data_IF_258173462865
#
_entry.id   IF_258173462865
#
_cell.length_a   1.000
_cell.length_b   1.000
_cell.length_c   1.000
_cell.angle_alpha   90.00
_cell.angle_beta   90.00
_cell.angle_gamma   90.00
#
_symmetry.space_group_name_H-M   'P 1'
#
loop_
_entity.id
_entity.type
_entity.pdbx_description
1 polymer ?
#
# COMPACT_ATOMS: atom_id res chain seq x y z
N UNK A 1 10.08 25.16 -7.66
CA UNK A 1 10.99 26.22 -8.55
C UNK A 1 10.74 27.84 -7.76
N UNK A 2 9.46 27.93 -7.26
CA UNK A 2 8.66 29.21 -7.29
C UNK A 2 9.26 29.50 -5.87
N UNK A 3 10.59 28.69 -5.06
CA UNK A 3 11.12 29.02 -3.78
C UNK A 3 12.84 28.50 -3.67
N UNK A 4 13.33 28.75 -5.28
CA UNK A 4 14.66 28.49 -5.27
C UNK A 4 15.05 28.51 -6.59
N UNK A 5 16.16 28.70 -7.13
CA UNK A 5 16.63 29.15 -8.77
C UNK A 5 16.84 27.17 -8.56
N UNK A 6 17.59 26.65 -7.97
CA UNK A 6 18.49 25.28 -8.24
C UNK A 6 17.51 24.08 -7.56
N UNK A 7 16.70 23.01 -8.02
CA UNK A 7 15.84 22.10 -7.84
C UNK A 7 16.76 20.78 -7.45
N UNK A 8 16.85 19.88 -6.80
CA UNK A 8 17.74 19.57 -6.11
C UNK A 8 16.42 17.76 -5.47
N UNK A 9 16.40 16.70 -6.54
CA UNK A 9 15.11 15.76 -6.12
C UNK A 9 15.61 14.77 -5.64
N UNK A 10 15.41 14.36 -4.00
CA UNK A 10 15.95 12.78 -3.98
C UNK A 10 15.06 12.31 -3.94
N UNK A 11 15.65 10.46 -4.37
CA UNK A 11 14.73 9.69 -4.73
C UNK A 11 15.28 8.31 -3.48
N UNK A 12 14.26 7.83 -3.28
CA UNK A 12 14.61 6.68 -2.20
C UNK A 12 14.74 5.65 -2.86
N UNK A 13 15.16 4.90 -2.94
CA UNK A 13 15.96 3.24 -2.93
C UNK A 13 14.56 2.39 -2.50
N UNK A 14 14.68 1.03 -3.17
CA UNK A 14 13.34 -0.07 -2.61
C UNK A 14 13.97 -0.31 -1.95
N UNK A 15 15.16 -0.77 -1.46
CA UNK A 15 15.58 -1.30 -0.15
C UNK A 15 15.71 -0.82 1.20
N UNK A 16 15.65 1.02 0.58
CA UNK A 16 15.15 2.07 1.93
C UNK A 16 13.40 1.74 2.10
N UNK A 17 12.84 1.93 1.04
CA UNK A 17 11.42 2.19 1.16
C UNK A 17 10.71 0.81 1.72
N UNK A 18 11.68 -0.71 1.55
CA UNK A 18 11.49 -1.67 2.20
C UNK A 18 11.58 -1.98 3.72
N UNK A 19 12.58 -1.35 4.11
CA UNK A 19 12.66 -1.38 5.81
C UNK A 19 12.01 -0.72 6.18
N UNK A 20 10.84 0.42 5.79
CA UNK A 20 9.85 1.44 6.06
C UNK A 20 8.65 0.45 5.87
N UNK A 21 8.44 -0.74 5.61
CA UNK A 21 7.29 -1.36 5.42
C UNK A 21 6.87 -0.86 4.11
N UNK A 22 7.16 -0.23 2.92
CA UNK A 22 6.72 -0.63 1.74
C UNK A 22 6.99 -1.58 0.92
N UNK A 23 5.81 -2.49 0.94
CA UNK A 23 6.73 -4.00 0.25
C UNK A 23 6.26 -4.10 -1.42
N UNK A 24 5.59 -2.58 -1.60
CA UNK A 24 5.11 -2.76 -3.11
C UNK A 24 5.38 -1.04 -3.58
N UNK A 25 6.87 -1.43 -4.14
CA UNK A 25 7.37 -0.33 -4.80
C UNK A 25 6.75 -0.95 -6.56
N UNK A 26 6.23 -0.19 -7.04
CA UNK A 26 5.62 -0.55 -8.29
C UNK A 26 6.48 0.08 -9.39
N UNK A 27 7.56 0.56 -9.58
CA UNK A 27 8.75 1.29 -10.69
C UNK A 27 9.77 0.94 -9.61
N UNK A 28 11.33 0.60 -10.63
CA UNK A 28 11.71 0.74 -10.14
C UNK A 28 13.07 1.97 -9.46
N UNK A 29 14.07 1.94 -8.56
CA UNK A 29 14.44 3.14 -8.60
C UNK A 29 15.06 3.96 -10.21
N UNK A 30 15.79 3.69 -10.55
CA UNK A 30 15.64 4.18 -12.28
C UNK A 30 14.76 3.97 -12.59
N UNK A 31 13.43 3.51 -13.07
CA UNK A 31 12.42 4.31 -13.53
C UNK A 31 11.93 5.26 -12.84
N UNK A 32 11.36 5.37 -11.30
CA UNK A 32 11.48 6.27 -10.69
C UNK A 32 12.14 7.46 -11.34
N UNK A 33 13.55 7.74 -11.21
CA UNK A 33 14.77 8.67 -11.54
C UNK A 33 14.64 9.03 -12.45
N UNK A 34 13.99 8.35 -13.98
CA UNK A 34 13.80 8.65 -15.09
C UNK A 34 12.28 9.72 -15.30
N UNK A 35 11.46 8.79 -14.20
CA UNK A 35 10.60 9.79 -14.68
C UNK A 35 10.71 11.13 -13.58
N UNK A 36 11.26 11.78 -12.69
CA UNK A 36 11.48 13.16 -12.01
C UNK A 36 12.41 13.50 -13.59
N UNK A 37 13.34 12.81 -13.92
CA UNK A 37 14.37 13.62 -15.21
C UNK A 37 13.23 14.10 -16.22
N UNK A 38 12.51 12.68 -16.55
CA UNK A 38 11.42 13.86 -17.73
C UNK A 38 10.22 14.91 -17.45
N UNK A 39 10.47 15.26 -15.85
CA UNK A 39 10.21 16.74 -15.68
C UNK A 39 10.29 17.59 -16.03
N UNK A 40 11.74 17.61 -16.61
CA UNK A 40 12.43 18.71 -16.08
C UNK A 40 12.15 19.67 -15.54
N UNK A 41 11.54 19.12 -14.75
CA UNK A 41 11.75 20.36 -13.27
C UNK A 41 13.01 20.04 -12.43
N UNK A 42 13.93 19.42 -12.24
CA UNK A 42 14.99 19.02 -11.11
C UNK A 42 16.16 19.12 -12.07
N UNK A 43 17.13 20.13 -11.92
CA UNK A 43 18.49 20.43 -12.28
C UNK A 43 19.55 19.39 -11.59
N UNK A 44 19.32 18.34 -10.35
CA UNK A 44 19.95 17.44 -10.18
C UNK A 44 18.93 16.28 -9.41
N UNK A 45 18.95 15.25 -9.98
CA UNK A 45 18.76 14.29 -9.33
C UNK A 45 19.96 13.11 -8.12
N UNK A 46 19.03 13.27 -6.71
CA UNK A 46 19.98 12.56 -6.22
C UNK A 46 19.39 10.53 -5.66
N UNK A 47 19.78 9.93 -5.04
CA UNK A 47 19.43 8.69 -4.28
C UNK A 47 19.80 9.31 -2.89
N UNK A 48 18.34 8.84 -2.31
CA UNK A 48 18.52 9.07 -0.67
C UNK A 48 18.58 7.64 -0.14
N UNK A 49 20.00 7.20 0.08
CA UNK A 49 20.32 5.61 0.54
C UNK A 49 19.64 5.95 2.26
N UNK A 50 20.40 6.53 2.74
CA UNK A 50 20.75 6.14 4.54
C UNK A 50 19.08 7.37 5.14
N UNK A 51 19.31 6.84 6.30
CA UNK A 51 18.45 7.87 7.16
C UNK A 51 19.53 8.78 7.47
N UNK A 52 19.64 10.21 8.20
CA UNK A 52 20.65 11.23 7.76
C UNK A 52 21.17 11.50 7.01
N UNK A 53 21.12 11.07 5.79
CA UNK A 53 21.93 11.36 4.92
C UNK A 53 21.26 13.24 4.60
N UNK A 54 20.43 13.74 4.81
CA UNK A 54 20.10 14.62 4.64
C UNK A 54 20.84 16.02 4.66
N UNK A 55 21.07 15.61 6.27
CA UNK A 55 22.58 16.55 6.47
C UNK A 55 23.38 16.81 5.68
N UNK A 56 23.80 15.77 5.49
CA UNK A 56 25.04 15.68 4.38
C UNK A 56 25.24 16.02 3.26
N UNK A 57 23.80 15.83 2.41
CA UNK A 57 23.01 16.43 1.19
C UNK A 57 23.09 18.10 1.15
N UNK A 58 22.48 18.23 2.30
CA UNK A 58 22.24 19.52 2.52
C UNK A 58 23.29 20.62 2.02
N UNK A 59 24.58 19.90 3.04
CA UNK A 59 25.97 20.84 3.07
C UNK A 59 26.48 20.86 1.78
N UNK A 60 26.49 19.28 1.71
CA UNK A 60 27.43 19.32 0.12
C UNK A 60 26.64 19.76 -0.68
N UNK A 61 25.72 19.96 -1.17
CA UNK A 61 24.97 20.63 -2.12
C UNK A 61 24.55 22.55 -2.28
N UNK A 62 24.99 22.76 -1.11
CA UNK A 62 24.38 24.35 -0.20
C UNK A 62 22.96 24.50 -0.47
N UNK A 63 22.05 23.78 0.00
CA UNK A 63 20.60 23.36 -0.16
C UNK A 63 20.20 24.45 0.99
N UNK A 64 19.24 25.33 0.71
CA UNK A 64 19.28 26.57 1.44
C UNK A 64 17.39 26.34 2.35
N UNK A 65 16.93 25.70 1.22
CA UNK A 65 15.70 25.05 1.68
C UNK A 65 15.38 23.62 1.56
N UNK A 66 15.30 22.87 2.45
CA UNK A 66 14.47 21.93 2.47
C UNK A 66 12.85 21.33 2.53
N UNK A 67 12.46 20.89 1.39
CA UNK A 67 10.74 20.77 0.88
C UNK A 67 10.71 19.54 0.77
N UNK A 68 9.18 19.15 1.74
CA UNK A 68 8.63 18.01 2.58
C UNK A 68 7.10 18.35 2.31
N UNK A 69 6.59 17.19 2.16
CA UNK A 69 5.13 17.27 2.00
C UNK A 69 4.82 17.79 3.43
N UNK A 70 3.58 17.94 4.24
CA UNK A 70 2.75 18.03 5.42
C UNK A 70 2.80 17.24 6.11
N UNK A 71 2.20 15.75 5.28
CA UNK A 71 1.96 14.22 6.17
C UNK A 71 3.75 14.31 6.81
N UNK A 72 4.80 14.85 6.64
CA UNK A 72 6.03 14.67 7.50
C UNK A 72 6.28 16.12 8.13
N UNK A 73 5.10 16.64 8.77
CA UNK A 73 5.00 17.70 9.67
C UNK A 73 5.88 17.40 10.93
N UNK A 74 7.12 18.90 11.20
CA UNK A 74 7.51 18.25 12.41
C UNK A 74 8.70 17.08 12.68
N UNK A 75 9.08 16.21 11.61
CA UNK A 75 9.75 15.09 11.71
C UNK A 75 11.21 15.22 10.99
N UNK A 76 11.46 16.55 10.41
CA UNK A 76 12.08 17.27 9.74
C UNK A 76 12.87 18.48 10.60
N UNK A 77 11.93 18.89 11.38
CA UNK A 77 12.87 19.78 12.27
C UNK A 77 13.95 20.27 12.61
N UNK A 78 14.51 18.88 12.67
CA UNK A 78 16.54 18.75 13.11
C UNK A 78 17.24 19.14 12.14
N UNK A 79 16.24 19.59 10.58
CA UNK A 79 16.99 20.20 9.74
C UNK A 79 17.22 21.72 9.70
N UNK A 80 16.32 22.47 10.33
CA UNK A 80 16.26 23.76 10.88
C UNK A 80 17.52 24.28 11.06
N UNK A 81 18.77 24.18 12.23
CA UNK A 81 19.90 24.43 12.43
C UNK A 81 20.99 24.26 10.77
N UNK A 82 20.19 24.00 9.51
CA UNK A 82 21.01 23.75 8.52
C UNK A 82 20.64 24.23 7.13
N UNK A 83 19.20 24.43 6.89
CA UNK A 83 18.46 24.97 6.45
C UNK A 83 17.05 25.79 6.55
N UNK A 84 16.61 26.33 5.80
CA UNK A 84 14.88 26.48 5.99
C UNK A 84 13.89 25.07 5.68
N UNK A 85 13.28 24.75 6.74
CA UNK A 85 12.61 23.31 6.56
C UNK A 85 11.17 23.77 6.44
N UNK A 86 10.03 23.39 5.26
CA UNK A 86 8.74 23.74 4.21
C UNK A 86 8.16 22.53 4.52
N UNK A 87 7.44 22.60 5.04
CA UNK A 87 5.97 21.19 4.61
C UNK A 87 5.08 22.09 3.68
N UNK A 88 5.27 21.59 2.76
CA UNK A 88 4.31 21.74 1.56
C UNK A 88 2.80 20.93 2.04
N UNK A 89 1.34 21.73 1.95
CA UNK A 89 0.15 21.44 1.76
C UNK A 89 -0.30 19.95 0.89
N UNK A 90 -1.00 19.12 1.18
CA UNK A 90 -0.61 18.27 0.17
C UNK A 90 -1.86 18.75 -0.97
N UNK A 91 -1.72 18.53 -2.34
CA UNK A 91 -2.58 19.18 -3.49
C UNK A 91 -3.54 18.28 -3.02
N UNK A 92 -5.07 18.62 -2.90
CA UNK A 92 -6.51 17.95 -3.19
C UNK A 92 -6.35 17.03 -4.57
N UNK A 93 -6.63 16.33 -4.34
CA UNK A 93 -7.19 14.76 -5.24
C UNK A 93 -6.19 14.60 -6.13
N UNK A 94 -4.61 14.43 -5.60
CA UNK A 94 -3.55 13.77 -5.83
C UNK A 94 -2.73 13.33 -4.60
N UNK A 95 -3.33 11.51 -4.58
CA UNK A 95 -2.46 10.94 -3.78
C UNK A 95 -1.84 9.75 -4.58
N UNK A 96 -0.46 9.72 -4.04
CA UNK A 96 -0.05 8.41 -4.72
C UNK A 96 -0.73 7.10 -4.87
N UNK A 97 -1.71 6.67 -3.89
CA UNK A 97 -2.36 5.55 -3.59
C UNK A 97 -3.34 5.70 -4.71
N UNK A 98 -4.11 7.95 -5.07
CA UNK A 98 -5.47 8.03 -5.86
C UNK A 98 -4.54 6.96 -7.40
N UNK A 99 -3.59 7.41 -8.13
CA UNK A 99 -2.20 7.58 -9.07
C UNK A 99 -2.34 6.06 -9.41
N UNK A 100 -1.75 5.20 -7.95
CA UNK A 100 -1.44 3.86 -8.31
C UNK A 100 -3.14 3.25 -8.84
N UNK A 101 -4.30 3.47 -7.99
CA UNK A 101 -5.83 3.46 -7.93
C UNK A 101 -6.16 3.12 -9.96
N UNK A 102 -5.66 4.46 -10.30
CA UNK A 102 -5.81 4.89 -11.48
C UNK A 102 -5.15 4.05 -12.75
N UNK A 103 -4.19 3.14 -12.19
CA UNK A 103 -3.32 2.23 -13.47
C UNK A 103 -3.47 0.95 -12.48
N UNK A 104 -3.34 0.94 -11.60
CA UNK A 104 -4.12 -0.65 -11.26
C UNK A 104 -5.23 -0.93 -10.50
N UNK A 105 -6.44 -1.19 -10.82
CA UNK A 105 -7.89 -1.14 -10.28
C UNK A 105 -7.85 -1.96 -9.18
N UNK A 106 -8.57 -1.29 -7.91
CA UNK A 106 -8.11 -2.13 -6.70
C UNK A 106 -9.22 -3.58 -6.27
N UNK A 107 -8.73 -4.89 -6.13
CA UNK A 107 -9.11 -5.85 -6.59
C UNK A 107 -9.84 -6.06 -4.64
N UNK A 108 -11.25 -6.07 -5.04
CA UNK A 108 -11.98 -6.39 -3.72
C UNK A 108 -11.80 -7.80 -3.29
N UNK A 109 -11.58 -8.33 -2.37
CA UNK A 109 -11.40 -9.46 -2.13
C UNK A 109 -12.27 -10.09 -0.66
N UNK A 110 -12.58 -10.95 -0.76
CA UNK A 110 -12.84 -11.57 0.19
C UNK A 110 -12.38 -13.06 1.03
N UNK A 111 -13.05 -13.33 2.42
CA UNK A 111 -11.92 -14.26 3.09
C UNK A 111 -13.07 -15.28 3.22
N UNK A 112 -12.91 -16.69 2.85
CA UNK A 112 -13.75 -17.30 2.83
C UNK A 112 -13.08 -18.24 4.49
N UNK A 113 -14.13 -18.24 5.25
CA UNK A 113 -13.24 -18.94 6.62
C UNK A 113 -13.14 -17.93 7.35
N UNK A 114 -13.29 -18.02 9.04
CA UNK A 114 -12.70 -16.78 10.02
C UNK A 114 -11.68 -17.43 11.39
N UNK A 115 -11.10 -18.17 10.62
CA UNK A 115 -10.05 -19.03 11.82
C UNK A 115 -8.60 -17.94 11.96
N UNK A 116 -8.04 -18.72 13.07
CA UNK A 116 -7.09 -17.91 12.73
C UNK A 116 -6.06 -17.61 12.17
N UNK A 117 -5.52 -18.36 10.49
CA UNK A 117 -5.16 -18.32 9.69
C UNK A 117 -5.74 -17.20 8.75
N UNK A 118 -7.25 -16.88 8.70
CA UNK A 118 -8.07 -15.77 7.94
C UNK A 118 -7.58 -14.53 8.88
N UNK A 119 -7.39 -14.61 10.28
CA UNK A 119 -7.48 -13.71 11.17
C UNK A 119 -5.43 -12.91 10.61
N UNK A 120 -4.55 -14.24 10.47
CA UNK A 120 -3.30 -13.77 10.35
C UNK A 120 -3.02 -12.72 8.65
N UNK A 121 -4.54 -13.43 7.90
CA UNK A 121 -3.70 -13.24 6.51
C UNK A 121 -4.26 -11.76 6.11
N UNK A 122 -5.65 -11.17 6.87
CA UNK A 122 -6.35 -9.57 7.28
C UNK A 122 -4.54 -8.75 8.01
N UNK A 123 -4.22 -8.80 8.96
CA UNK A 123 -3.08 -8.12 9.19
C UNK A 123 -1.94 -8.16 8.09
N UNK A 124 -1.68 -8.99 7.68
CA UNK A 124 -0.95 -9.06 6.79
C UNK A 124 -1.09 -8.21 5.23
N UNK A 125 -2.17 -8.86 4.67
CA UNK A 125 -2.89 -8.06 3.79
C UNK A 125 -2.43 -6.26 3.92
N UNK A 126 -2.89 -5.48 5.13
CA UNK A 126 -2.62 -4.72 5.16
C UNK A 126 -1.18 -3.54 4.36
N UNK A 127 -0.25 -4.63 4.58
CA UNK A 127 1.16 -4.28 3.53
C UNK A 127 1.01 -4.65 2.23
N UNK A 128 -0.20 -4.89 1.47
CA UNK A 128 -0.61 -4.93 -0.16
C UNK A 128 -0.78 -4.13 -0.65
N UNK A 129 -0.51 -3.33 -1.41
CA UNK A 129 -1.61 -2.18 -2.07
C UNK A 129 -2.24 -2.77 -3.55
N UNK A 130 -3.72 -1.87 -4.04
CA UNK A 130 -4.74 -2.57 -4.49
C UNK A 130 -5.09 -4.07 -4.23
N UNK A 131 -5.45 -4.24 -2.99
CA UNK A 131 -6.18 -5.55 -2.38
C UNK A 131 -6.98 -4.78 -1.09
N UNK A 132 -8.40 -4.80 -1.07
CA UNK A 132 -8.79 -4.32 -0.03
C UNK A 132 -10.02 -5.45 0.40
N UNK A 133 -9.61 -5.82 1.93
CA UNK A 133 -10.73 -7.15 2.25
C UNK A 133 -11.85 -6.62 2.68
N UNK A 134 -12.98 -7.02 2.16
CA UNK A 134 -14.21 -6.22 2.53
C UNK A 134 -14.77 -6.78 3.10
N UNK A 135 -14.99 -8.28 2.91
CA UNK A 135 -16.05 -9.53 3.31
C UNK A 135 -15.54 -10.86 3.64
N UNK A 136 -16.31 -11.35 4.54
CA UNK A 136 -16.11 -12.50 4.89
C UNK A 136 -16.82 -13.73 5.36
N UNK A 137 -17.21 -14.93 4.71
CA UNK A 137 -17.98 -15.90 4.90
C UNK A 137 -17.49 -17.10 5.45
N UNK A 138 -18.67 -17.40 6.53
CA UNK A 138 -18.47 -18.46 7.24
C UNK A 138 -19.99 -18.74 7.50
N UNK A 139 -20.07 -20.42 7.63
CA UNK A 139 -21.30 -21.06 7.81
C UNK A 139 -22.17 -20.78 9.30
N UNK A 140 -21.50 -20.30 10.05
CA UNK A 140 -21.96 -19.97 11.26
C UNK A 140 -22.34 -18.48 11.83
N UNK A 141 -23.22 -18.15 11.81
CA UNK A 141 -23.24 -16.27 11.58
C UNK A 141 -22.85 -15.65 12.93
N UNK A 142 -23.37 -16.30 13.95
CA UNK A 142 -22.39 -15.63 15.46
C UNK A 142 -21.13 -15.41 15.07
N UNK A 143 -20.41 -16.36 14.71
CA UNK A 143 -18.80 -16.53 14.58
C UNK A 143 -18.22 -15.83 13.05
N UNK A 144 -19.15 -15.84 12.45
CA UNK A 144 -18.81 -14.54 11.27
C UNK A 144 -18.76 -13.03 11.67
N UNK A 145 -19.70 -13.05 11.86
CA UNK A 145 -20.28 -11.75 12.54
C UNK A 145 -19.04 -10.65 13.67
N UNK A 146 -18.88 -11.49 14.37
CA UNK A 146 -18.08 -11.59 15.20
C UNK A 146 -16.37 -11.10 15.16
N UNK A 147 -16.44 -11.84 13.87
CA UNK A 147 -14.82 -12.21 13.49
C UNK A 147 -14.71 -10.74 12.20
N UNK A 148 -16.03 -10.43 11.81
CA UNK A 148 -16.11 -9.34 10.88
C UNK A 148 -15.85 -8.28 11.37
N UNK A 149 -16.72 -8.10 12.73
CA UNK A 149 -16.53 -6.75 13.58
C UNK A 149 -15.20 -6.49 14.16
N UNK A 150 -14.45 -7.59 14.93
CA UNK A 150 -13.00 -7.56 15.00
C UNK A 150 -11.97 -7.02 14.29
N UNK A 151 -12.22 -7.26 13.11
CA UNK A 151 -11.35 -6.99 12.16
C UNK A 151 -12.03 -6.14 11.35
N UNK A 152 -12.89 -5.25 11.54
CA UNK A 152 -13.44 -3.87 10.98
C UNK A 152 -13.49 -4.44 9.32
N UNK A 153 -14.13 -5.48 8.92
CA UNK A 153 -14.48 -5.59 8.02
C UNK A 153 -16.49 -5.34 7.67
N UNK A 154 -16.07 -4.75 6.13
CA UNK A 154 -17.70 -4.09 6.01
C UNK A 154 -18.81 -4.98 6.05
N UNK A 155 -18.66 -6.09 5.54
CA UNK A 155 -19.58 -6.88 5.13
C UNK A 155 -19.04 -9.01 5.79
N UNK A 156 -20.21 -9.59 6.36
CA UNK A 156 -20.05 -10.96 6.44
C UNK A 156 -21.39 -11.52 5.51
N UNK A 157 -21.16 -12.81 5.49
CA UNK A 157 -22.11 -13.95 5.32
C UNK A 157 -22.16 -14.98 5.07
N UNK A 158 -23.04 -15.56 4.89
CA UNK A 158 -23.45 -17.39 6.04
C UNK A 158 -23.85 -18.00 4.35
N UNK A 159 -24.24 -17.25 3.23
CA UNK A 159 -24.31 -17.64 1.93
C UNK A 159 -23.26 -17.50 0.96
N UNK A 160 -22.46 -18.57 0.51
CA UNK A 160 -21.25 -18.23 -0.24
C UNK A 160 -21.53 -17.93 -2.04
N UNK A 161 -22.60 -18.27 -2.36
CA UNK A 161 -22.88 -17.70 -3.65
C UNK A 161 -22.96 -16.12 -3.18
N UNK A 162 -24.08 -15.17 -2.72
CA UNK A 162 -24.11 -14.44 -2.18
C UNK A 162 -22.92 -13.48 -1.92
N UNK A 163 -21.83 -14.23 -1.13
CA UNK A 163 -20.99 -13.71 -0.66
C UNK A 163 -19.47 -13.27 -2.08
N UNK A 164 -19.73 -14.46 -3.03
CA UNK A 164 -19.09 -14.39 -4.06
C UNK A 164 -19.47 -13.32 -4.94
N UNK A 165 -20.39 -12.73 -5.08
CA UNK A 165 -21.27 -11.69 -5.91
C UNK A 165 -20.91 -10.87 -5.44
N UNK A 166 -20.19 -10.27 -4.37
CA UNK A 166 -19.54 -9.17 -3.81
C UNK A 166 -17.96 -8.97 -3.80
N UNK A 167 -17.58 -9.89 -4.15
CA UNK A 167 -15.93 -10.04 -4.41
C UNK A 167 -15.22 -10.04 -5.84
N UNK A 168 -14.04 -9.80 -6.23
CA UNK A 168 -13.09 -10.12 -7.56
C UNK A 168 -12.14 -11.25 -7.23
N UNK A 169 -11.37 -11.26 -5.85
CA UNK A 169 -11.51 -12.43 -5.32
C UNK A 169 -11.62 -13.20 -4.05
N UNK A 170 -11.48 -14.42 -3.86
CA UNK A 170 -11.51 -15.15 -2.93
C UNK A 170 -10.16 -15.65 -2.09
N UNK A 171 -9.86 -15.29 -0.98
CA UNK A 171 -9.20 -16.16 0.03
C UNK A 171 -9.45 -17.59 0.64
N UNK A 172 -9.71 -18.88 0.37
CA UNK A 172 -9.81 -19.29 1.03
C UNK A 172 -9.23 -20.35 2.14
N UNK A 173 -9.51 -20.50 3.11
CA UNK A 173 -8.84 -20.35 4.26
C UNK A 173 -10.30 -21.49 5.70
N UNK A 174 -10.67 -22.44 4.62
CA UNK A 174 -11.55 -23.23 5.33
C UNK A 174 -11.02 -24.52 5.72
N UNK A 175 -11.47 -25.55 6.07
CA UNK A 175 -10.81 -26.60 6.23
C UNK A 175 -10.90 -27.41 4.93
N UNK A 176 -9.92 -28.67 5.36
CA UNK A 176 -9.00 -28.79 3.91
C UNK A 176 -10.01 -29.54 2.96
N UNK A 177 -11.18 -30.59 3.37
CA UNK A 177 -11.91 -31.24 2.85
C UNK A 177 -13.48 -30.00 2.04
N UNK A 178 -13.20 -28.75 2.10
CA UNK A 178 -14.18 -28.13 1.54
C UNK A 178 -13.11 -27.24 0.04
N UNK A 179 -12.15 -27.12 0.33
CA UNK A 179 -11.54 -26.35 -0.42
C UNK A 179 -11.60 -26.57 -2.05
N UNK A 180 -11.74 -27.93 -2.25
CA UNK A 180 -11.91 -28.40 -3.54
C UNK A 180 -12.90 -27.63 -4.28
N UNK A 181 -14.38 -27.97 -3.52
CA UNK A 181 -15.46 -27.09 -4.08
C UNK A 181 -15.87 -25.86 -3.86
N UNK A 182 -15.60 -25.59 -3.23
CA UNK A 182 -15.39 -23.73 -2.57
C UNK A 182 -14.46 -23.19 -4.11
N UNK A 183 -13.01 -23.82 -3.71
CA UNK A 183 -12.58 -22.83 -5.32
C UNK A 183 -13.06 -23.45 -6.55
N UNK A 184 -13.50 -24.21 -6.99
CA UNK A 184 -14.30 -24.51 -7.96
C UNK A 184 -15.52 -23.49 -8.23
N UNK A 185 -16.90 -23.70 -6.93
CA UNK A 185 -17.89 -22.23 -7.69
C UNK A 185 -17.10 -21.19 -7.53
N UNK A 186 -16.12 -20.87 -6.84
CA UNK A 186 -15.48 -19.18 -6.83
C UNK A 186 -14.95 -19.21 -8.68
N UNK A 187 -14.08 -20.15 -9.24
CA UNK A 187 -13.52 -20.03 -10.28
C UNK A 187 -14.82 -20.15 -11.25
N UNK A 188 -15.61 -20.92 -11.70
CA UNK A 188 -16.85 -21.11 -12.19
C UNK A 188 -17.73 -19.64 -11.97
N UNK A 189 -17.47 -18.95 -11.60
CA UNK A 189 -18.36 -17.59 -11.46
C UNK A 189 -16.95 -16.66 -12.14
N UNK A 190 -15.95 -17.10 -12.49
CA UNK A 190 -14.55 -16.14 -12.53
C UNK A 190 -14.64 -14.90 -11.73
N UNK A 191 -14.06 -15.71 -10.91
CA UNK A 191 -13.19 -15.31 -9.66
C UNK A 191 -12.21 -15.29 -9.30
N UNK A 192 -11.11 -14.98 -8.97
CA UNK A 192 -9.70 -15.24 -8.69
C UNK A 192 -9.48 -15.87 -7.58
N UNK A 193 -8.85 -16.73 -6.97
CA UNK A 193 -9.05 -17.83 -6.20
C UNK A 193 -7.38 -17.85 -5.68
N UNK A 194 -7.37 -17.51 -4.40
CA UNK A 194 -5.96 -17.90 -3.45
C UNK A 194 -6.63 -18.96 -2.39
N UNK A 195 -6.06 -20.33 -2.39
CA UNK A 195 -6.52 -21.49 -1.04
C UNK A 195 -5.45 -21.62 -0.82
N UNK A 196 -6.03 -21.98 0.74
CA UNK A 196 -5.01 -22.67 1.72
C UNK A 196 -4.14 -24.29 1.15
N UNK A 197 -3.54 -24.67 1.63
CA UNK A 197 -2.78 -26.00 1.56
C UNK A 197 -3.40 -27.08 2.62
N UNK A 198 -3.89 -28.00 2.24
CA UNK A 198 -3.69 -28.59 1.33
C UNK A 198 -4.70 -28.69 0.06
N UNK A 199 -4.17 -28.48 -0.97
CA UNK A 199 -5.29 -28.67 -2.48
C UNK A 199 -5.22 -30.23 -2.48
#
# INVERSE_FOLDING_TARGET
RKRGDRLIAGVTPDSYDQSRGKLNVMESLEERMENVRKTGLADLIIKEELEGQKIHDIRKYGADVFVIGSDWSGKFDYLRDYCEVVYLERTKGVSSTDLRSARNPIVYMGIAGHGRIAGRFLRESKYVSNIEITAVFGRNEEKVRRFAESHALLEYYTEYEQFLDRVHAVYIAVPHHLHYEMARKALLRGKHVLCEKPL
#
